data_IF_866347226285
#
_entry.id   IF_866347226285
#
_cell.length_a   1.000
_cell.length_b   1.000
_cell.length_c   1.000
_cell.angle_alpha   90.00
_cell.angle_beta   90.00
_cell.angle_gamma   90.00
#
_symmetry.space_group_name_H-M   'P 1'
#
loop_
_entity.id
_entity.type
_entity.pdbx_description
1 polymer ?
#
# COMPACT_ATOMS: atom_id res chain seq x y z
N UNK A 1 -15.42 7.86 -13.40
CA UNK A 1 -14.31 8.63 -13.20
C UNK A 1 -13.35 7.42 -12.81
N UNK A 2 -12.31 6.96 -14.10
CA UNK A 2 -11.52 5.96 -13.56
C UNK A 2 -10.01 6.62 -13.03
N UNK A 3 -9.64 5.71 -12.18
CA UNK A 3 -8.61 6.30 -10.89
C UNK A 3 -7.81 6.40 -11.48
N UNK A 4 -6.61 7.69 -11.43
CA UNK A 4 -5.10 6.78 -12.17
C UNK A 4 -4.13 5.84 -11.78
N UNK A 5 -5.04 4.75 -10.96
CA UNK A 5 -4.57 3.77 -10.65
C UNK A 5 -4.40 3.41 -11.76
N UNK A 6 -5.43 3.87 -12.73
CA UNK A 6 -5.42 3.32 -14.03
C UNK A 6 -4.39 3.55 -15.25
N UNK A 7 -3.20 4.13 -14.54
CA UNK A 7 -2.15 4.09 -15.57
C UNK A 7 -1.35 2.88 -15.06
N UNK A 8 -1.51 2.34 -14.15
CA UNK A 8 -0.69 1.28 -13.70
C UNK A 8 -1.39 -0.26 -14.04
N UNK A 9 -2.70 0.06 -14.68
CA UNK A 9 -3.45 -1.18 -15.14
C UNK A 9 -3.16 -1.01 -16.95
N UNK A 10 -2.89 -0.45 -17.59
CA UNK A 10 -2.82 -0.30 -19.03
C UNK A 10 -1.04 -1.14 -18.99
N UNK A 11 0.24 -0.84 -18.40
CA UNK A 11 1.33 -1.83 -18.19
C UNK A 11 1.07 -3.32 -18.14
N UNK A 12 0.05 -4.16 -17.28
CA UNK A 12 0.09 -5.46 -17.11
C UNK A 12 -0.70 -6.12 -18.30
N UNK A 13 -1.25 -5.28 -19.42
CA UNK A 13 -1.97 -6.08 -20.82
C UNK A 13 -1.16 -6.98 -21.34
N UNK A 14 0.23 -6.79 -21.27
CA UNK A 14 1.45 -6.56 -22.32
C UNK A 14 2.38 -7.42 -21.59
N UNK A 15 2.66 -8.64 -20.38
CA UNK A 15 2.82 -8.81 -19.16
C UNK A 15 2.44 -10.59 -19.73
N UNK A 16 3.25 -11.38 -20.49
CA UNK A 16 2.61 -12.70 -20.79
C UNK A 16 3.18 -13.36 -18.63
N UNK A 17 1.78 -13.59 -17.87
CA UNK A 17 2.31 -13.97 -16.66
C UNK A 17 2.72 -15.41 -17.05
N UNK A 18 3.49 -16.07 -16.94
CA UNK A 18 3.67 -17.59 -17.07
C UNK A 18 3.38 -17.38 -15.05
N UNK A 19 2.12 -18.68 -15.32
CA UNK A 19 1.46 -18.72 -14.04
C UNK A 19 2.72 -19.61 -13.11
N UNK A 20 3.46 -19.05 -12.15
CA UNK A 20 4.55 -19.80 -11.24
C UNK A 20 2.97 -20.13 -9.96
N UNK A 21 3.67 -21.02 -9.83
CA UNK A 21 2.66 -21.69 -9.03
C UNK A 21 2.33 -21.37 -7.13
N UNK A 22 1.45 -21.30 -6.68
CA UNK A 22 1.04 -20.79 -5.43
C UNK A 22 2.04 -21.14 -4.19
N UNK A 23 1.89 -19.94 -4.15
CA UNK A 23 3.24 -19.19 -3.52
C UNK A 23 2.52 -18.83 -2.03
N UNK A 24 1.79 -19.17 -1.02
CA UNK A 24 1.08 -18.82 0.26
C UNK A 24 1.79 -17.91 0.79
N UNK A 25 1.42 -16.57 0.90
CA UNK A 25 2.32 -15.47 1.28
C UNK A 25 3.03 -15.93 3.01
N UNK A 26 2.95 -16.91 3.74
CA UNK A 26 3.58 -17.35 4.86
C UNK A 26 4.73 -17.53 5.01
N UNK A 27 5.21 -18.14 4.08
CA UNK A 27 6.55 -18.95 4.24
C UNK A 27 8.00 -18.28 3.47
N UNK A 28 8.26 -17.83 2.91
CA UNK A 28 9.03 -17.84 2.02
C UNK A 28 10.03 -16.24 2.88
N UNK A 29 10.61 -16.63 3.82
CA UNK A 29 11.98 -15.59 4.40
C UNK A 29 12.91 -15.19 3.48
N UNK A 30 12.96 -15.22 2.40
CA UNK A 30 13.89 -14.68 1.15
C UNK A 30 13.15 -13.58 0.56
N UNK A 31 14.10 -12.09 1.43
CA UNK A 31 14.25 -10.95 0.96
C UNK A 31 14.93 -11.13 -0.52
N UNK A 32 13.99 -11.21 -1.57
CA UNK A 32 15.12 -10.61 -2.61
C UNK A 32 15.01 -9.39 -2.63
N UNK A 33 16.56 -8.65 -2.42
CA UNK A 33 16.14 -7.48 -2.24
C UNK A 33 16.29 -6.95 -3.60
N UNK A 34 15.86 -6.61 -4.18
CA UNK A 34 15.91 -5.62 -5.82
C UNK A 34 15.77 -4.26 -5.01
N UNK A 35 17.27 -3.62 -5.56
CA UNK A 35 17.37 -2.17 -5.44
C UNK A 35 16.42 -1.78 -6.78
N UNK A 36 15.59 -1.26 -6.46
CA UNK A 36 14.51 -0.52 -7.57
C UNK A 36 15.72 1.06 -7.79
N UNK A 37 15.85 0.99 -8.72
CA UNK A 37 16.91 1.73 -9.32
C UNK A 37 18.12 2.56 -9.12
N UNK A 38 18.99 2.57 -8.70
CA UNK A 38 19.63 3.63 -7.70
C UNK A 38 19.93 5.13 -8.23
N UNK A 39 19.43 4.86 -9.99
CA UNK A 39 19.18 6.31 -10.66
C UNK A 39 17.84 7.04 -10.49
N UNK A 40 16.97 6.57 -9.88
CA UNK A 40 16.30 8.03 -9.89
C UNK A 40 15.73 8.02 -8.23
N UNK A 41 16.76 8.16 -7.40
CA UNK A 41 16.13 8.45 -6.12
C UNK A 41 15.48 8.45 -4.83
N UNK A 42 14.95 6.79 -5.52
CA UNK A 42 14.47 6.08 -4.41
C UNK A 42 14.92 4.81 -3.68
N UNK A 43 15.92 5.74 -2.82
CA UNK A 43 16.79 4.66 -1.62
C UNK A 43 16.19 4.43 -0.32
N UNK A 44 14.52 4.30 -0.47
CA UNK A 44 14.09 4.77 0.82
C UNK A 44 13.09 2.81 0.52
N UNK A 45 13.03 2.55 -0.07
CA UNK A 45 12.06 1.11 -0.57
C UNK A 45 13.31 -0.22 -0.99
N UNK A 46 12.62 -1.45 -0.17
CA UNK A 46 13.37 -2.86 -1.14
C UNK A 46 11.58 -3.42 -1.59
N UNK A 47 11.61 -4.09 -2.56
CA UNK A 47 10.87 -4.66 -3.00
C UNK A 47 10.53 -6.13 -2.25
N UNK A 48 9.21 -6.54 -2.18
CA UNK A 48 9.38 -8.04 -0.99
C UNK A 48 8.69 -8.75 -2.49
N UNK A 49 9.36 -9.93 -2.25
CA UNK A 49 9.02 -11.08 -3.41
C UNK A 49 9.43 -10.59 -4.64
N UNK A 50 9.53 -9.34 -5.01
CA UNK A 50 10.49 -9.09 -6.35
C UNK A 50 9.20 -9.15 -7.83
N UNK A 51 8.09 -9.64 -7.71
CA UNK A 51 7.51 -9.94 -8.47
C UNK A 51 6.08 -9.03 -8.78
N UNK A 52 5.67 -8.62 -9.86
CA UNK A 52 3.91 -8.07 -9.37
C UNK A 52 3.29 -8.54 -8.80
N UNK A 53 2.34 -8.60 -8.26
CA UNK A 53 1.32 -8.79 -7.12
C UNK A 53 -0.05 -8.58 -7.11
N UNK A 54 -0.68 -9.29 -8.14
CA UNK A 54 -2.11 -8.56 -8.38
C UNK A 54 -3.08 -9.19 -7.67
N UNK A 55 -3.95 -8.76 -7.41
CA UNK A 55 -5.43 -9.07 -6.84
C UNK A 55 -5.42 -8.50 -5.82
N UNK A 56 -4.83 -7.48 -5.28
CA UNK A 56 -4.96 -6.39 -4.02
C UNK A 56 -4.36 -5.17 -4.52
N UNK A 57 -5.11 -3.82 -3.91
CA UNK A 57 -4.30 -2.77 -4.13
C UNK A 57 -3.73 -2.72 -2.58
N UNK A 58 -2.99 -0.90 -2.23
CA UNK A 58 -2.29 -0.65 -1.46
C UNK A 58 -3.58 -0.37 -0.18
N UNK A 59 -4.92 -0.44 -0.43
CA UNK A 59 -5.98 -0.19 0.70
C UNK A 59 -6.62 -1.55 1.13
N UNK A 60 -6.10 -2.68 0.53
CA UNK A 60 -6.89 -4.28 0.96
C UNK A 60 -5.58 -4.69 1.49
N UNK A 61 -4.41 -4.54 0.93
CA UNK A 61 -3.06 -4.43 1.41
C UNK A 61 -2.77 -4.19 2.92
N UNK A 62 -3.20 -2.92 3.06
CA UNK A 62 -3.26 -2.22 4.41
C UNK A 62 -4.25 -2.25 5.61
N UNK A 63 -5.50 -2.95 5.35
CA UNK A 63 -6.17 -3.45 5.74
C UNK A 63 -6.42 -5.65 6.22
N UNK A 64 -4.93 -5.51 5.73
CA UNK A 64 -4.73 -7.13 5.38
C UNK A 64 -6.13 -8.02 5.17
N UNK A 65 -6.54 -7.64 3.64
CA UNK A 65 -7.14 -8.21 2.67
C UNK A 65 -6.37 -8.24 1.80
N UNK A 66 -5.76 -8.70 0.97
CA UNK A 66 -4.70 -9.24 0.66
C UNK A 66 -4.89 -10.32 -0.83
N UNK A 67 -6.20 -10.43 -1.03
CA UNK A 67 -6.97 -11.23 -1.73
C UNK A 67 -8.42 -9.95 -2.23
N UNK A 68 -8.62 -9.31 -1.77
CA UNK A 68 -9.42 -8.64 -2.33
C UNK A 68 -8.71 -7.30 -3.14
N UNK A 69 -9.50 -6.50 -4.07
CA UNK A 69 -9.47 -5.93 -4.90
C UNK A 69 -10.42 -4.50 -4.76
N UNK A 70 -10.62 -3.64 -3.65
CA UNK A 70 -11.71 -2.60 -3.58
C UNK A 70 -10.99 -1.56 -3.15
N UNK A 71 -11.99 -0.40 -3.22
CA UNK A 71 -11.72 0.77 -2.32
C UNK A 71 -12.35 0.94 -1.37
N UNK A 72 -11.65 2.21 -0.62
CA UNK A 72 -12.24 2.34 0.95
C UNK A 72 -13.78 2.98 0.95
N UNK A 73 -14.58 2.18 2.04
CA UNK A 73 -16.08 2.28 1.76
C UNK A 73 -16.85 1.05 1.20
N UNK A 74 -15.84 0.16 0.48
CA UNK A 74 -16.53 -1.28 -0.42
C UNK A 74 -16.98 -2.38 1.04
N UNK A 75 -16.60 -2.38 2.04
CA UNK A 75 -17.23 -3.24 2.65
C UNK A 75 -18.26 -2.66 3.55
N UNK A 76 -18.43 -1.34 3.88
CA UNK A 76 -19.43 -0.74 4.74
C UNK A 76 -20.66 -0.37 3.60
N UNK A 77 -20.60 -0.86 2.00
CA UNK A 77 -21.80 -0.21 1.14
C UNK A 77 -21.39 1.24 0.63
N UNK A 78 -20.44 1.97 1.26
CA UNK A 78 -20.48 3.25 0.91
C UNK A 78 -19.43 3.61 -0.32
N UNK A 79 -19.73 4.55 -0.84
CA UNK A 79 -18.94 5.16 -2.00
C UNK A 79 -18.18 5.65 -2.16
N UNK A 80 -16.47 5.95 -2.48
CA UNK A 80 -15.34 6.60 -2.50
C UNK A 80 -15.12 7.86 -2.54
N UNK A 81 -14.48 8.37 -1.35
CA UNK A 81 -14.97 10.08 -1.30
C UNK A 81 -12.83 10.10 -1.56
N UNK A 82 -12.92 10.40 -2.89
CA UNK A 82 -11.34 10.87 -3.29
C UNK A 82 -11.01 12.35 -2.58
N UNK A 83 -11.75 13.69 -2.29
CA UNK A 83 -11.78 14.46 -2.00
C UNK A 83 -11.41 15.08 -0.75
N UNK A 84 -11.80 14.30 0.18
CA UNK A 84 -11.10 14.53 1.80
C UNK A 84 -10.13 13.50 2.09
N UNK A 85 -9.49 13.68 3.22
CA UNK A 85 -8.34 12.56 4.17
C UNK A 85 -9.88 12.51 4.75
N UNK A 86 -10.41 12.89 5.70
CA UNK A 86 -11.63 12.43 6.36
C UNK A 86 -12.30 11.66 5.53
N UNK A 87 -12.85 12.04 4.26
CA UNK A 87 -14.19 11.06 3.73
C UNK A 87 -13.53 9.76 3.57
N UNK A 88 -12.20 9.51 3.20
CA UNK A 88 -11.55 8.05 3.00
C UNK A 88 -11.14 7.51 4.48
N UNK A 89 -10.84 8.25 5.56
CA UNK A 89 -10.37 8.22 6.85
C UNK A 89 -11.93 7.52 6.97
N UNK A 90 -12.75 7.81 7.63
CA UNK A 90 -14.57 7.76 7.47
C UNK A 90 -14.75 6.30 6.56
N UNK A 91 -14.77 6.00 5.61
CA UNK A 91 -14.91 5.04 4.92
C UNK A 91 -14.21 3.44 5.26
N UNK A 92 -12.72 3.71 5.85
CA UNK A 92 -11.56 2.79 6.12
C UNK A 92 -12.57 2.75 7.61
N UNK A 93 -12.97 3.29 8.32
CA UNK A 93 -13.60 2.77 9.93
C UNK A 93 -14.89 2.30 9.81
N UNK A 94 -15.65 2.29 8.84
CA UNK A 94 -16.92 1.74 8.41
C UNK A 94 -16.72 0.73 8.15
N UNK A 95 -15.73 0.25 6.89
CA UNK A 95 -15.25 -1.10 6.56
C UNK A 95 -14.73 -1.73 7.71
N UNK A 96 -13.75 -1.45 8.26
CA UNK A 96 -13.29 -2.19 9.76
C UNK A 96 -14.39 -2.91 10.99
N UNK A 97 -15.49 -2.00 10.97
CA UNK A 97 -16.74 -2.10 11.71
C UNK A 97 -17.72 -3.34 10.76
N UNK A 98 -17.86 -3.24 9.59
CA UNK A 98 -18.12 -4.06 9.01
C UNK A 98 -17.57 -5.72 8.94
N UNK A 99 -16.26 -5.49 8.98
CA UNK A 99 -15.39 -6.92 9.07
C UNK A 99 -15.20 -7.35 10.52
N UNK A 100 -15.84 -6.61 11.38
CA UNK A 100 -16.16 -6.93 12.82
C UNK A 100 -14.78 -6.73 13.78
N UNK A 101 -14.15 -5.35 13.30
CA UNK A 101 -12.48 -5.17 14.04
C UNK A 101 -12.75 -3.90 14.54
N UNK A 102 -11.77 -4.02 15.37
CA UNK A 102 -11.90 -2.59 16.05
C UNK A 102 -10.81 -1.68 15.04
N UNK A 103 -11.08 0.37 15.37
CA UNK A 103 -10.34 1.00 14.42
C UNK A 103 -10.21 1.99 15.60
N UNK A 104 -9.06 2.75 15.62
CA UNK A 104 -8.63 3.97 16.46
C UNK A 104 -7.60 4.77 15.76
N UNK A 105 -7.53 5.88 15.92
CA UNK A 105 -6.45 7.45 15.77
C UNK A 105 -5.48 6.77 16.52
N UNK A 106 -4.70 7.00 15.81
CA UNK A 106 -3.44 7.09 16.51
C UNK A 106 -2.11 8.42 15.70
N UNK A 107 -1.04 7.68 16.54
CA UNK A 107 0.04 8.42 16.21
C UNK A 107 0.95 7.79 15.56
N UNK A 108 2.42 8.14 14.58
CA UNK A 108 3.29 7.35 14.20
C UNK A 108 4.00 6.88 15.54
N UNK A 109 4.41 7.18 16.73
CA UNK A 109 4.99 6.38 18.01
C UNK A 109 4.34 6.41 18.41
N UNK A 110 3.04 5.79 18.65
CA UNK A 110 2.09 4.80 19.44
C UNK A 110 2.73 3.62 19.30
N UNK A 111 2.97 2.90 20.38
CA UNK A 111 2.88 1.34 20.13
C UNK A 111 1.64 0.66 20.20
N UNK A 112 1.82 -0.47 18.66
CA UNK A 112 0.92 -1.29 18.18
C UNK A 112 0.69 -2.68 19.26
N UNK A 113 -0.61 -2.21 20.05
CA UNK A 113 -1.38 -3.78 21.16
C UNK A 113 -1.05 -4.91 19.99
N UNK A 114 -0.94 -6.10 20.94
CA UNK A 114 -1.33 -7.07 20.59
C UNK A 114 -2.09 -7.75 20.00
N UNK A 115 -2.11 -8.20 18.36
CA UNK A 115 -3.28 -8.70 17.89
C UNK A 115 -3.94 -7.33 17.19
N UNK A 116 -2.88 -6.51 16.73
CA UNK A 116 -3.31 -5.46 16.44
C UNK A 116 -2.11 -4.90 14.83
N UNK A 117 -2.50 -3.86 13.92
CA UNK A 117 -1.32 -3.38 12.81
C UNK A 117 -1.57 -1.75 13.16
N UNK A 118 -0.79 -1.13 12.65
CA UNK A 118 -1.03 0.39 12.22
C UNK A 118 -1.07 0.77 10.58
N UNK A 119 -1.67 1.41 10.25
CA UNK A 119 -2.01 2.00 8.84
C UNK A 119 -2.06 3.67 8.72
N UNK A 120 -1.45 3.87 7.58
CA UNK A 120 -1.15 5.25 7.21
C UNK A 120 -1.86 5.65 6.19
N UNK A 121 -2.73 6.59 6.31
CA UNK A 121 -3.48 7.51 4.72
C UNK A 121 -2.62 8.53 4.67
N UNK A 122 -2.43 8.26 2.93
CA UNK A 122 -2.12 9.69 2.49
C UNK A 122 -3.34 9.93 1.09
N UNK A 123 -3.51 11.29 0.60
CA UNK A 123 -4.38 11.44 -0.49
C UNK A 123 -3.13 12.61 -1.68
N UNK A 124 -3.91 12.39 -2.71
CA UNK A 124 -3.57 13.51 -3.41
C UNK A 124 -5.16 14.12 -3.74
N UNK A 125 -6.11 14.81 -3.20
CA UNK A 125 -7.40 15.39 -3.49
C UNK A 125 -8.31 15.39 -5.02
N UNK A 126 -9.30 14.50 -5.14
CA UNK A 126 -10.04 14.65 -6.16
C UNK A 126 -8.91 13.75 -6.93
N UNK A 127 -8.20 12.87 -6.74
CA UNK A 127 -7.14 11.85 -7.93
C UNK A 127 -6.56 10.28 -7.37
N UNK A 128 -6.27 10.31 -6.30
CA UNK A 128 -6.12 9.06 -5.45
C UNK A 128 -5.98 8.95 -3.81
N UNK A 129 -5.71 8.04 -3.42
CA UNK A 129 -5.21 7.72 -2.07
C UNK A 129 -4.05 6.58 -2.22
N UNK A 130 -3.31 6.64 -1.04
CA UNK A 130 -2.52 5.10 -1.03
C UNK A 130 -2.30 5.36 0.92
N UNK A 131 -1.64 3.65 1.08
CA UNK A 131 -1.46 3.66 2.28
C UNK A 131 -0.36 2.87 2.20
N UNK A 132 -0.03 2.68 3.94
CA UNK A 132 1.08 2.21 4.02
C UNK A 132 0.51 1.34 5.64
N UNK A 133 1.29 -0.01 6.05
CA UNK A 133 1.38 -0.61 6.93
C UNK A 133 2.28 -1.05 7.82
N UNK A 134 1.92 -0.93 9.20
CA UNK A 134 3.33 -1.74 9.88
C UNK A 134 2.67 -2.85 10.72
N UNK A 135 3.02 -4.15 11.24
CA UNK A 135 2.62 -5.10 11.99
C UNK A 135 3.30 -4.82 13.22
N UNK A 136 2.80 -5.67 14.35
CA UNK A 136 3.50 -5.63 15.59
C UNK A 136 4.39 -6.86 15.86
N UNK A 137 5.28 -6.97 15.17
CA UNK A 137 6.69 -7.81 15.31
C UNK A 137 7.70 -6.97 15.45
N UNK A 138 8.93 -7.54 16.00
CA UNK A 138 9.81 -7.24 16.54
C UNK A 138 10.84 -6.98 14.48
N UNK A 139 10.31 -7.47 13.91
CA UNK A 139 11.79 -7.12 12.82
C UNK A 139 10.16 -6.33 11.84
N UNK A 140 9.13 -5.74 12.37
CA UNK A 140 8.64 -5.00 11.34
C UNK A 140 9.45 -3.32 10.55
N UNK A 141 9.10 -3.68 9.54
CA UNK A 141 9.24 -2.01 8.69
C UNK A 141 8.06 -2.13 8.31
N UNK A 142 7.91 -0.35 7.99
CA UNK A 142 6.56 -0.27 7.02
C UNK A 142 6.71 -0.68 5.41
N UNK A 143 5.42 -1.07 5.02
CA UNK A 143 5.19 -1.66 4.15
C UNK A 143 4.14 -0.91 3.26
N UNK A 144 4.26 -0.91 1.97
CA UNK A 144 3.19 -0.29 0.98
C UNK A 144 2.96 -1.29 0.16
N UNK A 145 1.31 -0.70 -0.87
CA UNK A 145 1.63 -1.59 -2.08
C UNK A 145 1.75 -0.81 -3.06
N UNK A 146 2.38 -0.85 -4.19
CA UNK A 146 2.16 0.28 -5.17
C UNK A 146 1.35 -0.36 -6.40
N UNK A 147 0.11 0.61 -6.00
CA UNK A 147 -1.26 -0.06 -6.46
C UNK A 147 -1.31 -1.44 -7.10
N UNK A 148 -2.25 -1.41 -7.87
CA UNK A 148 -2.44 -3.06 -8.60
C UNK A 148 -2.09 -2.79 -10.08
N UNK A 149 -1.11 -3.75 -10.40
CA UNK A 149 -0.27 -5.11 -9.91
C UNK A 149 0.55 -4.39 -9.46
N UNK A 150 1.34 -3.33 -8.79
CA UNK A 150 2.62 -3.22 -7.89
C UNK A 150 2.97 -3.95 -6.98
N UNK A 151 4.33 -3.76 -6.48
CA UNK A 151 4.97 -5.15 -6.06
C UNK A 151 4.75 -3.98 -4.64
N UNK A 152 4.63 -5.33 -3.29
CA UNK A 152 4.94 -4.82 -2.03
C UNK A 152 6.39 -4.49 -1.59
N UNK A 153 6.39 -3.09 -1.47
CA UNK A 153 7.85 -3.11 -0.91
C UNK A 153 7.81 -1.90 0.79
N UNK A 154 9.30 -2.34 0.95
CA UNK A 154 9.17 -2.03 2.82
C UNK A 154 9.91 -0.79 2.69
N UNK A 155 9.42 0.03 3.85
CA UNK A 155 10.98 1.11 4.12
C UNK A 155 12.25 0.97 4.48
N UNK A 156 13.35 1.20 4.10
CA UNK A 156 14.93 0.81 4.41
C UNK A 156 14.67 1.77 5.78
N UNK A 157 15.73 0.65 6.21
CA UNK A 157 16.55 1.28 7.78
C UNK A 157 16.15 2.02 8.53
N UNK A 158 14.72 1.51 8.93
CA UNK A 158 13.90 2.03 10.09
C UNK A 158 13.59 3.19 9.74
N UNK A 159 13.23 3.48 8.62
CA UNK A 159 12.29 4.70 7.79
C UNK A 159 10.80 4.47 8.45
N UNK A 160 9.87 5.78 8.55
CA UNK A 160 8.75 5.81 8.66
C UNK A 160 7.73 6.61 7.78
N UNK A 161 7.01 6.80 8.11
CA UNK A 161 5.95 7.49 6.90
C UNK A 161 5.80 9.19 6.76
N UNK A 162 6.46 9.73 7.91
CA UNK A 162 7.06 10.72 8.07
C UNK A 162 8.32 11.48 7.12
N UNK A 163 8.88 10.54 7.29
CA UNK A 163 10.10 10.99 6.65
C UNK A 163 10.51 10.72 5.05
N UNK A 164 9.87 9.98 4.82
CA UNK A 164 9.99 9.15 3.21
C UNK A 164 9.01 10.01 2.18
N UNK A 165 9.44 10.64 1.03
CA UNK A 165 8.05 11.07 -0.26
C UNK A 165 6.85 9.77 -0.36
N UNK A 166 5.97 10.22 -0.89
CA UNK A 166 4.87 9.58 -1.01
C UNK A 166 4.43 9.61 -2.39
N UNK A 167 5.28 8.43 -3.44
CA UNK A 167 5.45 8.66 -4.80
C UNK A 167 4.07 7.87 -5.58
N UNK A 168 4.05 8.32 -6.99
CA UNK A 168 3.74 6.91 -7.55
C UNK A 168 4.75 6.55 -8.25
N UNK A 169 4.23 5.50 -8.35
CA UNK A 169 4.87 4.39 -9.59
C UNK A 169 4.29 3.93 -10.25
N UNK A 170 4.84 3.69 -11.66
CA UNK A 170 4.81 3.39 -12.89
C UNK A 170 5.07 2.02 -13.63
N UNK A 171 4.76 0.89 -13.97
CA UNK A 171 5.85 -0.43 -14.53
C UNK A 171 6.36 0.39 -15.85
N UNK A 172 8.08 -0.28 -15.49
CA UNK A 172 8.32 0.15 -16.75
C UNK A 172 9.29 -1.03 -17.37
N UNK A 173 8.20 -1.08 -18.86
CA UNK A 173 8.37 -2.67 -19.40
C UNK A 173 9.95 -2.45 -20.34
N UNK A 174 10.63 -1.68 -20.44
CA UNK A 174 11.56 -1.55 -21.09
C UNK A 174 12.54 -2.04 -19.99
N UNK A 175 12.77 -1.91 -18.58
CA UNK A 175 13.78 -2.26 -18.05
C UNK A 175 13.11 -3.51 -16.80
N UNK A 176 12.04 -3.94 -17.29
CA UNK A 176 11.02 -4.95 -16.29
C UNK A 176 11.33 -4.51 -14.66
N UNK A 177 11.05 -3.13 -14.39
CA UNK A 177 10.98 -2.39 -13.04
C UNK A 177 9.80 -1.58 -12.62
N UNK A 178 9.88 -1.06 -11.59
CA UNK A 178 8.90 -0.37 -11.35
C UNK A 178 9.71 1.14 -10.81
N UNK A 179 8.85 1.84 -11.37
CA UNK A 179 10.12 3.86 -11.12
C UNK A 179 9.28 4.71 -10.61
N UNK A 180 9.58 5.31 -10.50
CA UNK A 180 8.50 7.02 -9.79
C UNK A 180 7.82 7.58 -11.26
N UNK A 181 7.05 7.97 -10.65
CA UNK A 181 6.23 8.27 -11.71
C UNK A 181 5.96 10.07 -11.50
N UNK A 182 5.59 10.33 -10.32
CA UNK A 182 5.40 11.22 -10.01
C UNK A 182 6.19 11.78 -8.25
N UNK A 183 7.33 12.21 -7.71
CA UNK A 183 7.91 12.22 -6.61
C UNK A 183 6.76 13.29 -6.03
N UNK A 184 6.32 12.82 -4.30
CA UNK A 184 5.42 13.30 -3.49
C UNK A 184 4.31 13.62 -3.79
N UNK A 185 3.82 12.94 -4.99
CA UNK A 185 2.51 12.66 -5.40
C UNK A 185 1.36 12.92 -4.29
N UNK A 186 1.27 11.86 -3.21
CA UNK A 186 0.62 12.21 -2.62
C UNK A 186 0.54 13.24 -1.36
N UNK A 187 0.23 13.97 -1.26
CA UNK A 187 0.67 15.07 -0.71
C UNK A 187 -0.11 16.14 0.26
N UNK A 188 -1.02 15.20 0.61
CA UNK A 188 -2.43 15.74 2.24
C UNK A 188 -0.89 15.43 3.69
N UNK A 189 -2.08 15.60 4.62
CA UNK A 189 -1.62 15.41 5.78
C UNK A 189 -1.67 13.69 6.30
N UNK A 190 -0.76 13.07 7.05
CA UNK A 190 -1.10 11.86 7.23
C UNK A 190 -2.22 11.81 8.14
N UNK A 191 -2.47 10.20 8.01
CA UNK A 191 -3.40 10.09 9.08
C UNK A 191 -3.24 8.83 9.94
N UNK A 192 -3.27 8.44 10.66
CA UNK A 192 -2.58 7.14 11.36
C UNK A 192 -3.75 6.34 12.17
N UNK A 193 -3.78 5.15 12.16
CA UNK A 193 -5.02 4.51 12.06
C UNK A 193 -4.12 3.03 12.97
N UNK A 194 -4.86 2.78 13.95
CA UNK A 194 -4.71 1.05 14.81
C UNK A 194 -5.69 0.57 14.38
N UNK A 195 -5.50 -0.56 13.48
CA UNK A 195 -6.83 -1.68 13.41
C UNK A 195 -6.41 -2.68 14.21
N UNK A 196 -7.72 -3.67 14.93
CA UNK A 196 -7.39 -4.70 15.72
C UNK A 196 -8.41 -5.57 15.59
N UNK A 197 -7.90 -6.90 15.30
CA UNK A 197 -8.66 -8.14 15.33
C UNK A 197 -9.57 -8.46 16.33
#
# INVERSE_FOLDING_TARGET
>A
LEIRSSKMENAADHAEISVAEDVTPAQSGVSVIYNINSNVGVTNYHTYYGLPQTGFNCYTFAIGKSYDLCNPGYYSGRGLDLFSLSGIKLNVEYDQRSLGRGIYDCTVNDSIPYHSWKIVLRIRAGNDYHFMQISNTSDSAWQQKAGWPGPVMQLLGGKNPSNVTWDLYYYNSSTDRYAVDVTGFYNSGMHYMIIRD
#
